data_IF_322878620799
#
_entry.id   IF_322878620799
#
_cell.length_a   1.000
_cell.length_b   1.000
_cell.length_c   1.000
_cell.angle_alpha   90.00
_cell.angle_beta   90.00
_cell.angle_gamma   90.00
#
_symmetry.space_group_name_H-M   'P 1'
#
loop_
_entity.id
_entity.type
_entity.pdbx_description
1 polymer ?
#
# COMPACT_ATOMS: atom_id res chain seq x y z
N UNK A 1 -10.77 17.85 4.71
CA UNK A 1 -11.15 17.48 5.92
C UNK A 1 -11.37 16.40 6.45
N UNK A 2 -10.19 15.92 6.16
CA UNK A 2 -9.99 14.58 6.98
C UNK A 2 -9.11 14.52 7.95
N UNK A 3 -9.53 14.16 9.51
CA UNK A 3 -8.73 14.17 10.65
C UNK A 3 -7.09 13.58 10.34
N UNK A 4 -6.02 14.30 10.83
CA UNK A 4 -4.61 13.79 10.79
C UNK A 4 -3.66 13.75 12.11
N UNK A 5 -3.38 12.84 12.30
CA UNK A 5 -2.82 13.30 13.68
C UNK A 5 -0.96 12.81 12.90
N UNK A 6 0.02 13.11 13.44
CA UNK A 6 1.27 13.22 13.41
C UNK A 6 2.17 12.75 14.02
N UNK A 7 2.37 11.51 13.94
CA UNK A 7 3.38 10.81 15.91
C UNK A 7 5.33 10.65 15.75
N UNK A 8 5.23 11.85 15.99
CA UNK A 8 6.93 11.86 15.59
C UNK A 8 7.88 10.96 16.73
N UNK A 9 8.77 10.19 16.14
CA UNK A 9 9.90 9.61 16.94
C UNK A 9 11.19 9.82 16.63
N UNK A 10 12.40 9.51 17.57
CA UNK A 10 13.11 10.23 17.52
C UNK A 10 13.91 8.19 16.61
N UNK A 11 15.10 9.08 15.88
CA UNK A 11 15.84 7.47 15.08
C UNK A 11 16.46 6.09 15.89
N UNK A 12 16.03 6.28 17.37
CA UNK A 12 16.94 5.05 18.24
C UNK A 12 15.04 4.26 19.01
N UNK A 13 14.07 5.06 17.86
CA UNK A 13 12.88 4.50 18.44
C UNK A 13 13.21 2.60 18.30
N UNK A 14 12.65 2.11 18.92
CA UNK A 14 12.69 0.33 18.98
C UNK A 14 11.71 -0.16 18.24
N UNK A 15 12.12 -1.14 17.65
CA UNK A 15 10.44 -1.93 17.03
C UNK A 15 9.53 -2.18 17.89
N UNK A 16 9.60 -2.63 18.58
CA UNK A 16 8.67 -2.78 19.96
C UNK A 16 7.56 -1.78 20.30
N UNK A 17 8.40 -0.80 20.34
CA UNK A 17 7.88 0.61 20.81
C UNK A 17 7.15 0.98 19.38
N UNK A 18 7.18 0.65 17.86
CA UNK A 18 6.72 1.03 16.15
C UNK A 18 5.63 -0.12 16.78
N UNK A 19 5.36 -1.15 17.11
CA UNK A 19 4.16 -2.33 17.08
C UNK A 19 3.56 -1.83 17.90
N UNK A 20 3.52 -1.46 19.22
CA UNK A 20 2.95 -1.18 20.36
C UNK A 20 2.00 -0.14 20.26
N UNK A 21 2.54 1.49 19.09
CA UNK A 21 2.24 2.58 18.11
C UNK A 21 0.95 1.90 17.54
N UNK A 22 1.20 0.98 16.61
CA UNK A 22 0.79 0.19 15.52
C UNK A 22 -0.65 -0.22 16.15
N UNK A 23 -0.47 -1.33 17.26
CA UNK A 23 -1.12 -1.91 17.37
C UNK A 23 -2.57 -1.12 18.72
N UNK A 24 -1.95 0.07 19.49
CA UNK A 24 -2.89 0.96 20.01
C UNK A 24 -3.88 1.76 18.62
N UNK A 25 -3.35 1.90 17.76
CA UNK A 25 -4.06 2.40 16.15
C UNK A 25 -5.33 1.67 15.50
N UNK A 26 -4.59 0.16 15.64
CA UNK A 26 -5.42 -0.67 15.12
C UNK A 26 -6.73 -0.72 15.88
N UNK A 27 -6.60 -0.62 17.48
CA UNK A 27 -7.64 -0.64 18.06
C UNK A 27 -8.26 0.25 18.39
N UNK A 28 -7.72 2.03 17.65
CA UNK A 28 -8.76 2.90 18.10
C UNK A 28 -10.27 2.79 16.69
N UNK A 29 -10.99 2.89 17.07
CA UNK A 29 -12.53 2.75 16.25
C UNK A 29 -12.17 4.46 15.34
N UNK A 30 -12.00 5.62 15.59
CA UNK A 30 -11.56 7.06 15.51
C UNK A 30 -10.35 6.87 14.28
N UNK A 31 -9.64 5.99 14.19
CA UNK A 31 -8.32 5.54 13.16
C UNK A 31 -8.90 4.86 12.00
N UNK A 32 -8.89 5.93 11.15
CA UNK A 32 -10.03 4.41 10.01
C UNK A 32 -8.10 4.31 9.04
N UNK A 33 -7.19 4.85 9.02
CA UNK A 33 -6.32 4.70 8.52
C UNK A 33 -4.79 4.77 9.18
N UNK A 34 -3.82 4.28 8.67
CA UNK A 34 -2.14 4.29 9.10
C UNK A 34 -1.36 3.96 8.35
N UNK A 35 -0.06 4.93 7.97
CA UNK A 35 0.82 5.14 7.61
C UNK A 35 2.11 5.07 8.15
N UNK A 36 2.68 4.32 7.77
CA UNK A 36 4.61 4.61 8.20
C UNK A 36 5.15 4.89 7.34
N UNK A 37 5.77 6.17 7.55
CA UNK A 37 6.73 6.55 6.74
C UNK A 37 8.23 5.64 6.67
N UNK A 38 8.30 5.77 5.35
CA UNK A 38 9.86 4.61 5.00
C UNK A 38 10.90 5.55 4.36
N UNK A 39 12.27 5.41 4.45
CA UNK A 39 12.84 4.19 5.19
C UNK A 39 12.56 4.48 6.63
N UNK A 40 12.50 3.07 7.67
CA UNK A 40 12.71 3.31 8.73
C UNK A 40 14.40 2.92 9.30
N UNK A 41 14.46 3.34 10.39
CA UNK A 41 16.17 3.17 10.93
C UNK A 41 16.26 1.31 10.46
N UNK A 42 17.83 1.36 10.44
CA UNK A 42 18.40 0.04 9.75
C UNK A 42 18.04 -1.21 10.98
N UNK A 43 17.99 -0.53 12.05
CA UNK A 43 18.01 -1.56 13.24
C UNK A 43 16.36 -2.02 13.71
N UNK A 44 15.06 -1.15 12.41
CA UNK A 44 13.89 -2.18 12.75
C UNK A 44 13.39 -2.56 11.21
N UNK A 45 12.77 -3.65 11.59
CA UNK A 45 12.61 -4.56 10.25
C UNK A 45 10.81 -3.84 9.45
N UNK A 46 11.39 -3.24 8.40
CA UNK A 46 10.47 -2.52 7.64
C UNK A 46 8.81 -3.78 7.51
N UNK A 47 9.05 -4.90 7.27
CA UNK A 47 8.48 -5.77 6.87
C UNK A 47 7.66 -6.28 7.68
N UNK A 48 7.69 -6.39 8.76
CA UNK A 48 7.13 -6.64 10.43
C UNK A 48 6.35 -5.70 10.95
N UNK A 49 7.08 -4.11 10.60
CA UNK A 49 6.01 -2.98 10.89
C UNK A 49 4.74 -3.06 10.20
N UNK A 50 5.21 -3.34 8.61
CA UNK A 50 3.92 -2.64 7.68
C UNK A 50 2.61 -3.98 8.06
N UNK A 51 3.39 -5.02 8.51
CA UNK A 51 2.25 -6.19 8.58
C UNK A 51 1.90 -6.20 10.10
N UNK A 52 2.02 -5.47 10.68
CA UNK A 52 1.33 -5.17 12.08
C UNK A 52 0.48 -4.28 12.00
N UNK A 53 0.77 -3.19 10.93
CA UNK A 53 -1.12 -2.57 10.63
C UNK A 53 -2.12 -3.67 10.00
N UNK A 54 -3.17 -3.29 10.90
CA UNK A 54 -4.18 -3.97 10.43
C UNK A 54 -4.80 -3.72 8.88
N UNK A 55 -4.96 -4.86 8.13
CA UNK A 55 -4.97 -5.01 6.60
C UNK A 55 -6.04 -4.01 6.39
N UNK A 56 -7.06 -3.25 6.45
CA UNK A 56 -8.03 -3.29 6.24
C UNK A 56 -7.54 -1.36 6.74
N UNK A 57 -6.93 -0.99 7.68
CA UNK A 57 -6.22 0.26 8.09
C UNK A 57 -4.76 0.79 7.19
N UNK A 58 -4.48 -0.50 6.33
CA UNK A 58 -3.03 -0.43 5.81
C UNK A 58 -3.41 0.78 4.58
N UNK A 59 -3.38 2.01 4.80
CA UNK A 59 -3.39 2.75 3.47
C UNK A 59 -2.39 3.27 2.89
N UNK A 60 -1.39 2.23 3.04
CA UNK A 60 -0.18 2.37 2.01
C UNK A 60 0.06 1.09 0.94
N UNK A 61 -1.03 0.37 1.31
CA UNK A 61 -1.49 -1.63 1.11
C UNK A 61 -0.12 -2.22 1.00
N UNK A 62 0.77 -2.41 1.96
CA UNK A 62 2.21 -2.94 2.04
C UNK A 62 1.89 -4.30 2.78
N UNK A 63 1.00 -3.95 3.83
CA UNK A 63 0.56 -5.40 4.36
C UNK A 63 0.27 -6.78 3.56
N UNK A 64 0.99 -7.91 3.96
CA UNK A 64 0.73 -8.76 2.93
C UNK A 64 -0.53 -9.57 2.66
N UNK A 65 -1.53 -9.23 3.17
CA UNK A 65 -2.76 -9.88 3.07
C UNK A 65 -3.21 -8.36 1.70
N UNK A 66 -2.67 -7.52 1.88
CA UNK A 66 -3.35 -6.37 0.99
C UNK A 66 -2.59 -6.96 -0.88
N UNK A 67 -1.00 -6.45 -0.36
CA UNK A 67 -0.33 -7.39 -1.51
C UNK A 67 -0.93 -9.21 -2.19
N UNK A 68 -1.05 -9.67 -1.05
CA UNK A 68 -1.65 -10.75 -2.00
C UNK A 68 -3.03 -10.77 -2.49
N UNK A 69 -3.84 -10.33 -2.02
CA UNK A 69 -5.40 -9.91 -2.57
C UNK A 69 -5.04 -9.38 -4.13
N UNK A 70 -3.84 -8.82 -3.88
CA UNK A 70 -3.36 -7.62 -4.87
C UNK A 70 -3.33 -8.77 -6.55
N UNK A 71 -2.37 -9.44 -6.48
CA UNK A 71 -1.62 -10.41 -6.41
C UNK A 71 -2.73 -11.67 -6.98
N UNK A 72 -3.86 -12.02 -6.50
CA UNK A 72 -4.80 -12.85 -6.70
C UNK A 72 -6.27 -12.00 -7.32
N UNK A 73 -5.88 -10.74 -7.97
CA UNK A 73 -6.81 -9.95 -8.32
C UNK A 73 -7.91 -9.72 -7.43
N UNK A 74 -8.04 -9.81 -6.38
CA UNK A 74 -9.03 -9.75 -5.04
C UNK A 74 -9.23 -7.91 -4.67
N UNK A 75 -10.20 -7.29 -4.21
CA UNK A 75 -10.58 -6.25 -3.65
C UNK A 75 -9.50 -6.01 -2.62
N UNK A 76 -8.92 -5.11 -2.75
CA UNK A 76 -7.08 -4.74 -1.46
C UNK A 76 -7.09 -3.37 -1.52
N UNK A 77 -6.41 -2.78 -0.18
CA UNK A 77 -5.82 -1.34 -0.33
C UNK A 77 -4.32 -1.04 -1.13
N UNK A 78 -4.45 -0.82 -2.62
CA UNK A 78 -3.37 -0.94 -3.34
C UNK A 78 -2.32 0.27 -3.06
N UNK A 79 -1.24 -0.33 -3.22
CA UNK A 79 -0.35 0.62 -2.96
C UNK A 79 -0.27 2.41 -3.81
N UNK A 80 -0.27 3.12 -2.90
CA UNK A 80 -0.69 4.53 -3.39
C UNK A 80 -0.16 5.21 -4.86
N UNK A 81 1.64 4.83 -4.94
CA UNK A 81 2.10 5.08 -6.22
C UNK A 81 1.41 4.13 -7.09
N UNK A 82 1.44 2.95 -7.29
CA UNK A 82 0.73 1.90 -7.98
C UNK A 82 -0.75 2.34 -8.38
N UNK A 83 -1.67 2.70 -7.67
CA UNK A 83 -2.98 2.84 -7.94
C UNK A 83 -2.93 4.39 -8.94
N UNK A 84 -1.90 5.29 -8.25
CA UNK A 84 -1.97 6.65 -8.95
C UNK A 84 -1.67 6.46 -10.40
N UNK A 85 -1.15 5.41 -10.89
CA UNK A 85 -0.13 4.98 -12.14
C UNK A 85 -1.28 5.08 -12.68
N UNK A 86 -2.69 3.80 -12.18
CA UNK A 86 -3.64 2.96 -12.90
C UNK A 86 -4.53 4.19 -13.04
N UNK A 87 -4.46 4.88 -12.13
CA UNK A 87 -6.26 6.23 -12.00
C UNK A 87 -5.26 7.50 -13.34
N UNK A 88 -4.29 7.60 -13.39
CA UNK A 88 -3.56 8.59 -14.83
C UNK A 88 -3.64 7.79 -15.79
N UNK A 89 -3.27 6.62 -16.39
CA UNK A 89 -3.99 5.74 -17.05
C UNK A 89 -5.74 5.60 -17.75
N UNK A 90 -6.20 5.26 -16.90
CA UNK A 90 -7.65 5.59 -16.81
C UNK A 90 -8.39 6.67 -17.23
N UNK A 91 -7.67 7.75 -16.93
CA UNK A 91 -8.19 8.98 -16.80
C UNK A 91 -7.46 9.80 -18.09
N UNK A 92 -6.78 9.43 -18.83
CA UNK A 92 -6.41 9.61 -19.95
C UNK A 92 -6.92 9.27 -20.99
N UNK A 93 -8.08 7.64 -20.96
CA UNK A 93 -8.51 7.01 -21.76
C UNK A 93 -7.49 6.04 -22.65
N UNK A 94 -5.71 5.62 -22.14
CA UNK A 94 -5.48 4.85 -22.70
C UNK A 94 -5.84 3.59 -22.52
N UNK A 95 -6.05 2.78 -23.05
CA UNK A 95 -6.33 1.11 -23.63
C UNK A 95 -5.24 0.57 -23.14
N UNK A 96 -5.57 -0.58 -22.48
CA UNK A 96 -3.99 -1.25 -21.82
C UNK A 96 -4.36 -2.45 -22.47
N UNK A 97 -5.34 -2.99 -22.57
CA UNK A 97 -5.83 -4.27 -23.04
C UNK A 97 -4.90 -4.39 -24.12
N UNK A 98 -4.57 -5.91 -24.30
CA UNK A 98 -3.87 -6.58 -25.11
C UNK A 98 -2.36 -5.62 -25.83
N UNK A 99 -1.68 -4.51 -24.85
CA UNK A 99 -0.85 -3.75 -25.02
C UNK A 99 0.10 -4.16 -24.50
N UNK A 100 1.78 -4.23 -25.40
CA UNK A 100 2.83 -4.05 -24.53
C UNK A 100 3.05 -3.04 -23.23
N UNK A 101 3.37 -3.68 -21.90
CA UNK A 101 4.09 -2.67 -21.18
C UNK A 101 5.14 -3.13 -20.19
N UNK A 102 6.11 -1.58 -20.24
CA UNK A 102 7.17 -2.46 -19.67
C UNK A 102 7.39 -1.33 -18.41
N UNK A 103 7.58 -2.38 -17.09
CA UNK A 103 7.82 -1.59 -16.08
C UNK A 103 9.48 -2.22 -15.80
N UNK A 104 9.93 -0.44 -15.58
CA UNK A 104 11.65 -0.46 -15.36
C UNK A 104 12.04 -0.24 -13.71
N UNK A 105 11.72 -1.64 -12.65
CA UNK A 105 11.92 -1.70 -12.01
C UNK A 105 10.92 -2.72 -11.27
N UNK A 106 11.56 -3.20 -9.81
CA UNK A 106 11.09 -4.32 -9.78
C UNK A 106 10.69 -4.56 -7.82
N UNK A 107 10.41 -3.42 -7.17
CA UNK A 107 10.53 -3.19 -5.82
C UNK A 107 8.85 -3.24 -5.40
N UNK A 108 9.00 -3.63 -4.19
CA UNK A 108 7.34 -4.58 -3.74
C UNK A 108 6.33 -3.46 -3.51
N UNK A 109 7.27 -2.20 -3.55
CA UNK A 109 6.13 -1.02 -2.86
C UNK A 109 5.46 -0.32 -4.21
N UNK A 110 6.21 -0.28 -5.55
CA UNK A 110 6.09 0.24 -6.93
C UNK A 110 5.99 -0.50 -7.83
N UNK A 111 7.35 -1.14 -8.18
CA UNK A 111 7.17 -2.05 -9.74
C UNK A 111 6.52 -3.15 -9.81
N UNK A 112 6.57 -4.01 -8.80
CA UNK A 112 5.48 -4.92 -8.70
C UNK A 112 4.22 -5.26 -8.57
N UNK A 113 3.66 -4.14 -7.63
CA UNK A 113 2.14 -3.67 -8.29
C UNK A 113 2.04 -2.91 -8.98
N UNK A 114 2.81 -2.17 -9.92
CA UNK A 114 2.27 -1.63 -11.34
C UNK A 114 2.26 -2.69 -12.38
N UNK A 115 3.08 -3.85 -11.92
CA UNK A 115 2.85 -4.72 -13.07
C UNK A 115 1.79 -5.73 -12.79
N UNK A 116 1.09 -6.36 -11.81
CA UNK A 116 -0.07 -7.02 -11.20
C UNK A 116 -1.19 -6.25 -11.54
N UNK A 117 -1.34 -4.84 -11.56
CA UNK A 117 -2.16 -3.81 -12.07
C UNK A 117 -2.44 -4.17 -13.75
N UNK A 118 -1.70 -3.96 -13.86
CA UNK A 118 -1.50 -3.61 -15.61
C UNK A 118 -1.36 -5.24 -16.91
N UNK A 119 -1.41 -6.11 -16.28
CA UNK A 119 -0.94 -7.50 -16.85
C UNK A 119 -2.44 -8.16 -16.44
N UNK A 120 -3.23 -8.15 -15.52
CA UNK A 120 -4.65 -9.01 -15.16
C UNK A 120 -5.65 -8.71 -15.85
N UNK A 121 -6.70 -9.33 -15.90
CA UNK A 121 -7.71 -10.48 -16.75
C UNK A 121 -8.65 -8.88 -17.13
N UNK A 122 -8.39 -7.42 -16.09
CA UNK A 122 -9.38 -6.23 -16.63
C UNK A 122 -10.38 -5.80 -15.81
N UNK A 123 -10.33 -7.22 -14.66
CA UNK A 123 -11.40 -6.51 -13.53
C UNK A 123 -11.17 -5.25 -12.87
N UNK A 124 -9.66 -4.58 -12.84
CA UNK A 124 -9.36 -3.28 -12.57
C UNK A 124 -9.80 -2.06 -13.13
N UNK A 125 -10.36 -2.52 -14.86
CA UNK A 125 -10.65 -1.22 -15.35
C UNK A 125 -12.27 -1.36 -15.28
N UNK A 126 -12.86 -2.14 -15.07
CA UNK A 126 -14.30 -1.90 -14.66
C UNK A 126 -14.82 -0.68 -13.65
N UNK A 127 -16.28 -0.06 -13.60
CA UNK A 127 -16.77 0.92 -13.42
C UNK A 127 -16.70 0.78 -11.63
N UNK A 128 -15.88 0.82 -10.66
CA UNK A 128 -16.19 0.21 -9.41
C UNK A 128 -15.13 -0.61 -8.64
N UNK A 129 -14.11 -0.93 -9.77
CA UNK A 129 -12.99 -1.44 -9.23
C UNK A 129 -11.85 -0.25 -8.89
#
# INVERSE_FOLDING_TARGET
GICSEIILKPKDVSQEELLDITDQLNTDPRVSGILVQLPLPDHVDERTVCNGIAPEKDVDGFHIINIGRLCLDQHSLIPATASAVWEIIKRTGIETFGKNVVVAGRSKNVGMPIAMLLHTDGEHERPGG
#
